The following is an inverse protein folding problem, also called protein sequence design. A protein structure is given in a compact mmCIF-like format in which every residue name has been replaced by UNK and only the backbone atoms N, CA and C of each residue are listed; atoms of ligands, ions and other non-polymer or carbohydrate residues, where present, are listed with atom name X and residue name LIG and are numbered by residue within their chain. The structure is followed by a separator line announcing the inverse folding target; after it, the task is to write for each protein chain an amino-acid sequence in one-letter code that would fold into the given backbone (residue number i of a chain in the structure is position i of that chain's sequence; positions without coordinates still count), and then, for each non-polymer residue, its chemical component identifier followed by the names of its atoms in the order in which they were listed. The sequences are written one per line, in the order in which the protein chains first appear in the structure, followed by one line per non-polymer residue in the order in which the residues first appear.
data_IF_497743474415
#
_entry.id   IF_497743474415
#
_cell.length_a   1.000
_cell.length_b   1.000
_cell.length_c   1.000
_cell.angle_alpha   90.00
_cell.angle_beta   90.00
_cell.angle_gamma   90.00
#
_symmetry.space_group_name_H-M   'P 1'
#
loop_
_entity.id
_entity.type
_entity.pdbx_description
1 polymer ?
#
# COMPACT_ATOMS: atom_id res chain seq x y z
N UNK A 1 -18.05 12.22 -11.58
CA UNK A 1 -17.64 12.09 -10.81
C UNK A 1 -17.02 10.35 -10.06
N UNK A 2 -15.86 10.11 -9.73
CA UNK A 2 -15.19 8.94 -10.48
C UNK A 2 -14.92 8.26 -8.92
N UNK A 3 -16.59 8.25 -8.16
CA UNK A 3 -16.83 7.70 -6.86
C UNK A 3 -15.68 6.68 -6.38
N UNK A 4 -15.19 5.78 -7.32
CA UNK A 4 -14.30 4.67 -6.42
C UNK A 4 -12.51 5.26 -6.23
N UNK A 5 -11.84 6.58 -6.70
CA UNK A 5 -10.98 6.64 -6.91
C UNK A 5 -11.14 7.75 -5.76
N UNK A 6 -12.10 8.24 -5.42
CA UNK A 6 -12.25 9.25 -3.99
C UNK A 6 -12.54 8.37 -2.76
N UNK A 7 -13.52 7.15 -2.44
CA UNK A 7 -13.23 6.12 -1.83
C UNK A 7 -12.20 5.57 -1.81
N UNK A 8 -10.88 5.42 -2.77
CA UNK A 8 -9.55 4.36 -2.15
C UNK A 8 -8.96 5.55 -1.36
N UNK A 9 -8.67 6.97 -1.82
CA UNK A 9 -8.21 8.26 -1.16
C UNK A 9 -8.55 8.52 -0.12
N UNK A 10 -9.49 8.19 0.41
CA UNK A 10 -10.35 8.27 1.90
C UNK A 10 -9.92 6.98 2.78
N UNK A 11 -10.12 6.11 2.04
CA UNK A 11 -9.45 4.64 3.10
C UNK A 11 -8.19 4.72 3.23
N UNK A 12 -7.07 5.29 1.77
CA UNK A 12 -5.52 5.30 2.20
C UNK A 12 -4.95 6.42 3.26
N UNK A 13 -5.86 7.33 3.40
CA UNK A 13 -6.32 8.67 4.27
C UNK A 13 -5.84 8.53 5.78
N UNK A 14 -7.06 6.98 5.99
CA UNK A 14 -6.80 7.01 7.54
C UNK A 14 -6.17 5.75 8.05
N UNK A 15 -4.97 4.85 7.08
CA UNK A 15 -4.38 3.52 6.89
C UNK A 15 -2.86 4.03 7.55
N UNK A 16 -2.23 3.36 8.18
CA UNK A 16 -1.07 3.49 8.48
C UNK A 16 -0.26 4.35 7.29
N UNK A 17 0.66 5.12 7.23
CA UNK A 17 1.48 6.59 6.06
C UNK A 17 2.52 4.80 5.51
N UNK A 18 2.50 3.83 6.13
CA UNK A 18 3.65 2.74 5.45
C UNK A 18 3.04 1.89 4.62
N UNK A 19 1.77 1.59 5.29
CA UNK A 19 0.87 0.47 4.52
C UNK A 19 0.46 1.18 3.53
N UNK A 20 -0.58 2.88 3.39
CA UNK A 20 -0.46 3.25 2.21
C UNK A 20 0.30 3.46 1.27
N UNK A 21 1.75 3.26 2.01
CA UNK A 21 2.95 3.75 0.67
C UNK A 21 3.05 2.80 -0.33
N UNK A 22 2.92 1.41 0.62
CA UNK A 22 3.06 0.26 0.02
C UNK A 22 2.15 -0.32 -0.86
N UNK A 23 0.99 0.27 -0.95
CA UNK A 23 -0.09 0.07 -2.06
C UNK A 23 0.15 0.97 -3.15
N UNK A 24 0.17 2.10 -2.71
CA UNK A 24 0.68 3.49 -3.73
C UNK A 24 1.34 2.99 -4.96
N UNK A 25 2.69 2.30 -3.85
CA UNK A 25 3.77 1.85 -5.08
C UNK A 25 3.30 0.63 -5.65
N UNK A 26 3.07 -0.66 -4.83
CA UNK A 26 2.16 -1.68 -5.85
C UNK A 26 1.17 -1.24 -6.84
N UNK A 27 0.90 -0.54 -6.72
CA UNK A 27 -0.67 0.45 -7.79
C UNK A 27 -0.04 0.87 -9.12
N UNK A 28 1.49 1.19 -8.83
CA UNK A 28 2.51 1.45 -10.16
C UNK A 28 3.30 0.63 -10.40
N UNK A 29 2.81 -0.40 -10.43
CA UNK A 29 3.75 -1.69 -11.14
C UNK A 29 5.56 -1.73 -10.80
N UNK A 30 5.77 -0.69 -9.43
CA UNK A 30 6.88 -1.55 -9.34
C UNK A 30 6.68 -2.50 -8.14
N UNK A 31 8.30 -3.30 -8.61
CA UNK A 31 8.61 -4.47 -7.97
C UNK A 31 9.20 -4.66 -6.67
N UNK A 32 8.52 -6.02 -6.15
CA UNK A 32 8.83 -5.59 -4.62
C UNK A 32 10.09 -5.87 -3.96
N UNK A 33 11.52 -5.31 -4.99
CA UNK A 33 12.70 -5.04 -4.80
C UNK A 33 12.51 -3.38 -4.89
N UNK A 34 12.43 -2.67 -5.53
CA UNK A 34 11.76 -1.19 -5.82
C UNK A 34 11.33 -0.81 -4.80
N UNK A 35 10.13 -1.18 -3.96
CA UNK A 35 9.54 -0.80 -3.17
C UNK A 35 9.93 -1.02 -1.84
N UNK A 36 10.73 -2.11 -1.64
CA UNK A 36 11.66 -2.44 -0.25
C UNK A 36 13.09 -1.16 -0.40
N UNK A 37 13.53 -0.85 -1.73
CA UNK A 37 14.91 0.18 -1.88
C UNK A 37 13.92 1.93 -1.82
N UNK A 38 12.82 2.01 -2.35
CA UNK A 38 11.91 3.28 -1.86
C UNK A 38 12.02 3.32 -0.71
N UNK A 39 11.39 2.57 0.44
CA UNK A 39 10.89 2.56 1.71
C UNK A 39 11.64 2.21 2.16
N UNK A 40 13.04 2.02 2.43
CA UNK A 40 13.85 1.12 3.05
C UNK A 40 13.86 0.66 4.54
N UNK A 41 13.55 -1.07 3.60
CA UNK A 41 12.64 -1.80 4.41
C UNK A 41 13.73 -3.52 3.68
N UNK A 42 13.77 -4.01 4.53
CA UNK A 42 14.07 -5.45 4.20
C UNK A 42 13.48 -5.95 3.19
N UNK A 43 14.14 -6.26 2.09
CA UNK A 43 13.04 -6.74 0.61
C UNK A 43 12.93 -8.47 0.80
N UNK A 44 13.24 -9.36 2.47
CA UNK A 44 12.84 -10.02 2.64
C UNK A 44 11.22 -10.22 3.25
N UNK A 45 11.12 -9.21 3.91
CA UNK A 45 9.82 -9.06 4.40
C UNK A 45 8.44 -7.95 4.12
N UNK A 46 9.07 -7.48 2.92
CA UNK A 46 8.24 -6.79 1.85
C UNK A 46 7.03 -7.55 1.39
N UNK A 47 6.91 -8.82 0.93
CA UNK A 47 5.40 -9.55 0.96
C UNK A 47 4.68 -9.56 1.75
N UNK A 48 5.54 -9.69 3.13
CA UNK A 48 4.55 -9.88 4.30
C UNK A 48 3.85 -8.39 4.95
N UNK A 49 4.81 -7.05 4.34
CA UNK A 49 4.38 -5.92 4.85
C UNK A 49 2.95 -5.57 3.80
N UNK A 50 3.46 -5.74 2.31
CA UNK A 50 2.09 -5.96 1.23
C UNK A 50 1.14 -6.30 1.80
N UNK A 51 1.38 -7.55 2.23
CA UNK A 51 -0.30 -8.29 2.46
C UNK A 51 -0.68 -8.12 3.56
N UNK A 52 -0.09 -7.57 4.91
CA UNK A 52 -0.65 -6.91 6.35
C UNK A 52 -1.28 -5.51 5.59
N UNK A 53 -0.60 -4.54 4.82
CA UNK A 53 -1.38 -3.12 4.15
C UNK A 53 -2.25 -3.83 3.37
N UNK A 54 -2.95 -4.80 2.52
CA UNK A 54 -4.17 -4.90 1.76
C UNK A 54 -4.95 -5.22 2.34
N UNK A 55 -4.78 -6.34 3.90
CA UNK A 55 -5.55 -6.77 5.11
C UNK A 55 -6.31 -5.63 5.36
N UNK A 56 -5.41 -4.38 6.06
CA UNK A 56 -5.57 -3.05 6.48
C UNK A 56 -7.02 -2.38 5.56
N UNK A 57 -6.44 -2.76 4.37
CA UNK A 57 -7.42 -1.43 3.18
C UNK A 57 -8.34 -2.52 3.42
N UNK A 58 -8.49 -3.82 3.16
CA UNK A 58 -9.73 -4.79 2.95
C UNK A 58 -10.57 -4.37 4.33
N UNK A 59 -10.42 -4.29 5.64
CA UNK A 59 -10.86 -3.66 6.46
C UNK A 59 -12.05 -2.34 6.75
N UNK A 60 -11.56 -1.94 6.10
CA UNK A 60 -11.46 -0.47 6.28
C UNK A 60 -12.14 0.68 4.22
N UNK A 61 -12.38 -0.16 3.28
CA UNK A 61 -12.85 -0.16 1.83
C UNK A 61 -14.26 -0.78 2.34
#
# INVERSE_FOLDING_TARGET
MSQKKDKVRSVLSIMKPRQAQFLLLRSHDFSYQEVASILNVNPASIGTLVSRAEESFRKEY
#
